data_IF_377396611895
#
_entry.id   IF_377396611895
#
_cell.length_a   1.000
_cell.length_b   1.000
_cell.length_c   1.000
_cell.angle_alpha   90.00
_cell.angle_beta   90.00
_cell.angle_gamma   90.00
#
_symmetry.space_group_name_H-M   'P 1'
#
loop_
_entity.id
_entity.type
_entity.pdbx_description
1 polymer ?
#
# COMPACT_ATOMS: atom_id res chain seq x y z
N UNK A 1 15.04 -18.94 10.83
CA UNK A 1 16.30 -19.99 10.40
C UNK A 1 15.51 -21.16 10.55
N UNK A 2 15.56 -22.54 9.80
CA UNK A 2 15.48 -23.77 9.65
C UNK A 2 15.99 -24.66 10.31
N UNK A 3 15.57 -25.49 11.29
CA UNK A 3 16.69 -26.31 11.71
C UNK A 3 16.25 -27.65 11.72
N UNK A 4 16.76 -29.19 11.68
CA UNK A 4 16.62 -30.13 11.88
C UNK A 4 17.62 -30.73 12.30
N UNK A 5 17.36 -32.37 13.25
CA UNK A 5 18.65 -32.88 13.72
C UNK A 5 18.82 -33.33 12.36
N UNK A 6 20.60 -33.38 12.26
CA UNK A 6 21.17 -34.15 11.52
C UNK A 6 21.53 -33.68 10.07
N UNK A 7 20.54 -32.21 9.86
CA UNK A 7 20.84 -31.08 8.65
C UNK A 7 21.89 -30.03 9.22
N UNK A 8 22.20 -29.57 8.54
CA UNK A 8 23.16 -27.89 8.29
C UNK A 8 21.75 -27.06 8.53
N UNK A 9 21.62 -25.77 9.63
CA UNK A 9 21.05 -24.89 10.03
C UNK A 9 21.04 -24.37 8.90
N UNK A 10 19.46 -24.33 7.87
CA UNK A 10 19.62 -22.58 6.73
C UNK A 10 18.98 -21.34 7.50
N UNK A 11 20.12 -20.23 7.63
CA UNK A 11 19.55 -19.25 8.09
C UNK A 11 19.01 -18.19 6.62
N UNK A 12 17.72 -17.65 6.51
CA UNK A 12 17.69 -16.71 5.92
C UNK A 12 17.63 -15.46 6.30
N UNK A 13 18.48 -14.31 5.62
CA UNK A 13 18.19 -12.89 6.05
C UNK A 13 17.33 -12.08 5.27
N UNK A 14 17.58 -10.76 5.28
CA UNK A 14 16.92 -9.89 4.33
C UNK A 14 15.48 -10.06 3.38
N UNK A 15 14.75 -11.05 4.64
CA UNK A 15 13.36 -10.83 4.22
C UNK A 15 12.11 -9.92 4.48
N UNK A 16 11.90 -8.75 3.31
CA UNK A 16 11.40 -8.10 3.68
C UNK A 16 10.09 -8.35 3.52
N UNK A 17 8.88 -8.01 3.76
CA UNK A 17 7.26 -8.38 3.69
C UNK A 17 6.65 -7.29 3.93
N UNK A 18 6.01 -7.01 2.64
CA UNK A 18 5.29 -6.06 2.46
C UNK A 18 3.83 -5.82 2.42
N UNK A 19 3.14 -5.21 3.29
CA UNK A 19 1.37 -5.73 3.20
C UNK A 19 0.90 -6.47 2.37
N UNK A 20 0.20 -7.53 2.83
CA UNK A 20 -0.71 -8.72 2.32
C UNK A 20 0.01 -9.70 1.39
N UNK A 21 1.32 -9.41 1.60
CA UNK A 21 2.63 -10.16 0.85
C UNK A 21 2.40 -11.86 1.46
N UNK A 22 2.33 -12.60 0.97
CA UNK A 22 2.84 -14.29 1.11
C UNK A 22 3.81 -14.44 0.50
N UNK A 23 4.81 -14.89 1.09
CA UNK A 23 6.34 -15.72 0.67
C UNK A 23 6.43 -16.48 1.22
N UNK A 24 6.20 -17.79 0.32
CA UNK A 24 6.51 -19.14 0.12
C UNK A 24 8.47 -19.42 0.34
N UNK A 25 8.83 -20.18 1.02
CA UNK A 25 9.92 -20.05 1.68
C UNK A 25 10.70 -21.61 1.43
N UNK A 26 11.17 -22.20 0.43
CA UNK A 26 11.76 -23.64 -0.17
C UNK A 26 13.25 -23.40 0.14
N UNK A 27 13.23 -24.41 1.58
CA UNK A 27 14.62 -24.33 1.86
C UNK A 27 15.06 -26.22 1.62
N UNK A 28 16.11 -25.87 0.71
CA UNK A 28 16.65 -27.35 0.25
C UNK A 28 17.35 -27.85 1.80
N UNK A 29 17.71 -28.70 2.84
CA UNK A 29 18.39 -29.10 3.36
C UNK A 29 19.63 -29.81 3.23
N UNK A 30 20.78 -29.88 3.28
CA UNK A 30 21.89 -30.48 3.31
C UNK A 30 22.20 -31.60 4.67
N UNK A 31 22.75 -32.94 4.57
CA UNK A 31 23.04 -33.31 5.42
C UNK A 31 24.60 -33.04 6.49
N UNK A 32 24.29 -32.59 7.35
CA UNK A 32 25.65 -31.87 8.02
C UNK A 32 25.31 -32.02 9.32
N UNK A 33 26.38 -31.26 10.44
CA UNK A 33 26.15 -31.33 11.72
C UNK A 33 25.41 -29.68 12.42
N UNK A 34 24.73 -30.42 13.21
CA UNK A 34 24.17 -28.54 13.64
C UNK A 34 24.51 -27.31 14.23
N UNK A 35 25.93 -27.67 14.04
CA UNK A 35 26.89 -26.60 14.10
C UNK A 35 27.29 -25.94 12.81
N UNK A 36 27.08 -26.29 11.68
CA UNK A 36 27.44 -25.68 10.93
C UNK A 36 26.04 -24.96 10.48
N UNK A 37 25.99 -23.77 9.77
CA UNK A 37 25.01 -22.94 9.74
C UNK A 37 25.17 -22.20 8.19
N UNK A 38 24.39 -22.40 7.31
CA UNK A 38 24.27 -21.78 5.72
C UNK A 38 23.67 -20.52 5.98
N UNK A 39 23.98 -19.55 5.62
CA UNK A 39 23.34 -18.24 5.50
C UNK A 39 23.20 -17.75 3.73
N UNK A 40 21.62 -18.20 3.43
CA UNK A 40 21.70 -17.54 2.14
C UNK A 40 20.77 -16.47 1.57
N UNK A 41 21.71 -15.33 1.66
CA UNK A 41 20.93 -14.47 0.94
C UNK A 41 20.75 -14.46 -0.32
N UNK A 42 19.01 -14.31 -1.09
CA UNK A 42 18.50 -14.00 -1.92
C UNK A 42 17.15 -12.96 -2.37
N UNK A 43 17.51 -12.23 -3.28
CA UNK A 43 15.87 -11.92 -3.65
C UNK A 43 15.37 -12.78 -3.73
N UNK A 44 13.93 -11.98 -2.61
CA UNK A 44 12.63 -13.09 -2.91
C UNK A 44 11.77 -12.72 -4.39
N UNK A 45 11.70 -13.68 -5.19
CA UNK A 45 10.80 -13.78 -6.36
C UNK A 45 9.86 -12.40 -6.55
N UNK A 46 9.76 -11.81 -7.20
CA UNK A 46 9.18 -10.59 -7.60
C UNK A 46 7.72 -10.53 -8.24
N UNK A 47 7.51 -12.14 -8.86
CA UNK A 47 6.00 -12.81 -8.89
C UNK A 47 5.93 -13.68 -7.98
N UNK A 48 4.82 -13.04 -7.50
CA UNK A 48 3.98 -13.78 -6.65
C UNK A 48 2.87 -15.16 -7.51
N UNK A 49 3.24 -16.06 -7.31
CA UNK A 49 2.42 -17.27 -8.37
C UNK A 49 1.58 -18.02 -7.38
N UNK A 50 1.36 -17.60 -5.82
CA UNK A 50 0.17 -17.90 -4.97
C UNK A 50 -1.09 -17.42 -5.13
N UNK A 51 -1.04 -16.39 -5.59
CA UNK A 51 -1.38 -15.59 -5.19
C UNK A 51 -3.29 -15.20 -6.34
N UNK A 52 -4.08 -15.33 -5.98
CA UNK A 52 -5.36 -14.66 -7.35
C UNK A 52 -5.43 -13.24 -7.23
N UNK A 53 -5.78 -12.52 -6.14
CA UNK A 53 -6.00 -11.21 -6.49
C UNK A 53 -5.10 -10.53 -6.81
N UNK A 54 -5.82 -9.46 -7.38
CA UNK A 54 -4.50 -8.40 -8.18
C UNK A 54 -4.63 -7.10 -7.21
N UNK A 55 -3.16 -6.74 -6.96
CA UNK A 55 -3.04 -5.73 -6.04
C UNK A 55 -1.78 -5.01 -6.37
N UNK A 56 -2.11 -3.65 -6.32
CA UNK A 56 -0.69 -3.15 -6.48
C UNK A 56 0.11 -2.59 -5.18
N UNK A 57 0.96 -2.50 -4.58
CA UNK A 57 1.48 -1.97 -3.30
C UNK A 57 2.55 -1.20 -3.65
N UNK A 58 2.15 0.14 -2.67
CA UNK A 58 2.47 1.23 -2.68
C UNK A 58 3.53 1.28 -1.22
N UNK A 59 4.97 1.38 -1.13
CA UNK A 59 5.58 0.93 -0.30
C UNK A 59 6.14 2.50 0.45
N UNK A 60 7.12 2.97 1.70
CA UNK A 60 6.89 3.93 2.11
C UNK A 60 8.37 4.69 1.33
N UNK A 61 9.05 4.57 0.61
CA UNK A 61 9.85 5.01 -0.37
C UNK A 61 9.00 5.87 -1.23
N UNK A 62 8.12 5.16 -1.97
CA UNK A 62 6.80 5.50 -3.10
C UNK A 62 6.22 6.66 -2.15
N UNK A 63 5.72 6.50 -1.02
CA UNK A 63 4.89 7.33 -0.58
C UNK A 63 5.93 8.83 -0.29
N UNK A 64 6.91 8.59 0.19
CA UNK A 64 7.76 9.78 0.47
C UNK A 64 8.17 10.68 -0.67
N UNK A 65 8.95 9.53 -1.52
CA UNK A 65 9.34 10.39 -2.84
C UNK A 65 8.49 10.72 -3.93
N UNK A 66 7.65 10.15 -4.08
CA UNK A 66 6.81 10.94 -5.12
C UNK A 66 5.71 11.87 -4.86
N UNK A 67 5.55 13.23 -5.52
CA UNK A 67 5.03 14.01 -5.82
C UNK A 67 3.49 14.07 -5.31
N UNK A 68 2.67 14.40 -4.82
CA UNK A 68 1.64 14.25 -4.98
C UNK A 68 0.76 15.62 -4.26
N UNK A 69 -0.58 16.10 -5.05
CA UNK A 69 -1.22 17.14 -4.75
C UNK A 69 -1.97 17.41 -3.77
N UNK A 70 -1.95 17.79 -2.61
CA UNK A 70 -2.62 18.03 -1.38
C UNK A 70 -2.08 17.24 -0.18
N UNK A 71 -0.81 16.36 -0.75
CA UNK A 71 -0.80 15.04 0.13
C UNK A 71 -1.32 14.32 0.74
N UNK A 72 -2.60 13.76 0.08
CA UNK A 72 -3.47 13.12 0.36
C UNK A 72 -2.78 11.50 -0.73
N UNK A 73 -2.55 10.76 0.43
CA UNK A 73 -1.80 9.45 -0.38
C UNK A 73 -2.92 8.97 -0.57
N UNK A 74 -3.90 8.85 -0.27
CA UNK A 74 -4.96 7.50 -1.61
C UNK A 74 -5.12 7.97 -2.69
N UNK A 75 -4.39 9.17 -3.14
CA UNK A 75 -4.53 9.44 -4.35
C UNK A 75 -3.45 8.57 -5.73
N UNK A 76 -2.20 8.12 -4.97
CA UNK A 76 -1.48 7.18 -5.31
C UNK A 76 -2.10 5.30 -5.80
N UNK A 77 -3.32 5.44 -5.14
CA UNK A 77 -4.40 4.67 -5.28
C UNK A 77 -4.37 4.58 -7.61
N UNK A 78 -4.86 5.83 -7.99
CA UNK A 78 -4.49 6.48 -9.41
C UNK A 78 -3.41 5.70 -10.17
N UNK A 79 -2.19 5.09 -9.45
CA UNK A 79 -1.43 4.36 -10.19
C UNK A 79 -1.09 2.90 -10.31
N UNK A 80 -2.83 2.40 -9.55
CA UNK A 80 -2.97 1.44 -9.99
C UNK A 80 -3.73 1.18 -11.36
N UNK A 81 -3.58 0.15 -11.96
CA UNK A 81 -4.66 -0.14 -13.32
C UNK A 81 -6.00 -0.67 -12.96
N UNK A 82 -7.06 0.58 -13.72
CA UNK A 82 -8.17 -0.08 -13.47
C UNK A 82 -8.84 0.89 -12.07
N UNK A 83 -8.03 1.57 -11.72
CA UNK A 83 -8.40 3.13 -10.55
C UNK A 83 -8.67 4.44 -11.05
N UNK A 84 -9.95 5.03 -11.15
CA UNK A 84 -10.02 6.46 -11.79
C UNK A 84 -10.83 7.32 -10.74
N UNK A 85 -10.26 8.46 -10.84
CA UNK A 85 -11.13 9.31 -9.88
C UNK A 85 -13.00 9.29 -10.55
N UNK A 86 -13.96 9.14 -9.81
CA UNK A 86 -14.76 9.40 -10.21
C UNK A 86 -15.44 10.89 -10.53
N UNK A 87 -15.77 11.48 -11.53
CA UNK A 87 -16.39 12.78 -11.82
C UNK A 87 -17.38 12.98 -10.87
N UNK A 88 -18.21 12.53 -10.97
CA UNK A 88 -19.12 13.25 -9.85
C UNK A 88 -18.94 13.56 -8.51
N UNK A 89 -17.49 12.79 -7.75
CA UNK A 89 -18.17 12.78 -6.10
C UNK A 89 -16.59 13.28 -6.09
N UNK A 90 -15.68 12.71 -6.73
CA UNK A 90 -14.13 12.51 -7.05
C UNK A 90 -13.50 11.50 -5.96
N UNK A 91 -14.32 10.84 -5.48
CA UNK A 91 -13.82 9.55 -5.21
C UNK A 91 -12.86 8.34 -6.01
N UNK A 92 -13.00 7.53 -5.18
CA UNK A 92 -12.06 6.39 -6.18
C UNK A 92 -12.95 5.54 -6.72
N UNK A 93 -13.23 5.18 -8.03
CA UNK A 93 -13.60 3.98 -8.66
C UNK A 93 -12.69 2.98 -9.29
N UNK A 94 -13.31 1.55 -9.11
CA UNK A 94 -12.44 0.55 -8.83
C UNK A 94 -13.25 0.49 -10.30
N UNK A 95 -12.69 -0.21 -11.26
CA UNK A 95 -13.32 -0.87 -12.21
C UNK A 95 -14.63 -0.76 -12.34
N UNK A 96 -14.89 0.78 -12.39
CA UNK A 96 -16.14 1.50 -13.08
C UNK A 96 -17.22 1.36 -11.44
N UNK A 97 -17.22 0.82 -10.82
CA UNK A 97 -17.88 0.80 -9.50
C UNK A 97 -17.48 2.27 -8.50
N UNK A 98 -19.13 2.65 -8.20
CA UNK A 98 -18.71 3.75 -7.14
C UNK A 98 -17.71 3.71 -5.94
N UNK A 99 -17.87 5.03 -5.47
CA UNK A 99 -16.63 5.22 -5.04
C UNK A 99 -17.29 4.94 -3.31
N UNK A 100 -18.42 5.02 -3.44
CA UNK A 100 -18.89 4.11 -1.94
C UNK A 100 -19.12 2.70 -2.15
N UNK A 101 -18.82 1.86 -2.91
CA UNK A 101 -18.76 0.25 -3.17
C UNK A 101 -17.09 0.04 -2.39
N UNK A 102 -16.37 1.11 -2.21
CA UNK A 102 -14.91 0.73 -1.75
C UNK A 102 -14.70 0.78 -0.13
N UNK A 103 -13.78 -0.38 0.69
CA UNK A 103 -13.32 -0.27 1.55
C UNK A 103 -11.96 0.11 1.94
N UNK A 104 -11.99 0.96 2.67
CA UNK A 104 -10.43 1.36 3.53
C UNK A 104 -10.54 0.73 4.63
N UNK A 105 -9.40 0.41 5.23
CA UNK A 105 -8.99 -0.49 6.28
C UNK A 105 -7.31 0.27 6.65
N UNK A 106 -6.98 0.25 7.87
CA UNK A 106 -6.26 1.34 8.53
C UNK A 106 -5.51 0.39 9.57
N UNK A 107 -4.25 -0.39 9.40
CA UNK A 107 -4.06 -1.28 10.48
C UNK A 107 -4.86 -2.53 10.63
N UNK A 108 -5.50 -2.65 10.03
CA UNK A 108 -6.77 -3.90 9.90
C UNK A 108 -8.03 -3.45 10.48
N UNK A 109 -8.41 -2.04 10.59
CA UNK A 109 -9.55 -1.75 11.32
C UNK A 109 -10.29 -0.91 10.16
N UNK A 110 -11.63 -1.14 9.86
CA UNK A 110 -12.21 -0.28 9.07
C UNK A 110 -12.69 0.93 9.78
N UNK A 111 -11.97 1.92 8.50
CA UNK A 111 -12.11 3.14 8.00
C UNK A 111 -13.00 3.91 7.58
N UNK A 112 -14.01 2.74 7.56
CA UNK A 112 -15.17 3.77 6.25
C UNK A 112 -16.16 4.40 6.87
N UNK A 113 -16.93 5.33 6.49
CA UNK A 113 -18.23 5.80 6.81
C UNK A 113 -18.91 4.75 7.02
N UNK A 114 -19.94 4.86 8.25
CA UNK A 114 -20.77 3.87 8.67
C UNK A 114 -22.24 4.16 7.93
N UNK A 115 -22.21 5.50 7.51
CA UNK A 115 -23.71 6.06 7.40
C UNK A 115 -23.50 6.09 5.52
N UNK A 116 -22.72 6.66 5.03
CA UNK A 116 -22.74 6.75 3.52
C UNK A 116 -21.85 5.39 2.99
N UNK A 117 -21.40 4.39 3.57
CA UNK A 117 -20.46 3.34 3.06
C UNK A 117 -19.08 3.93 2.41
N UNK A 118 -18.62 5.51 2.82
CA UNK A 118 -17.85 5.82 1.81
C UNK A 118 -16.55 6.02 2.14
N UNK A 119 -15.57 5.39 1.57
CA UNK A 119 -14.21 5.14 2.13
C UNK A 119 -13.29 6.50 1.33
N UNK A 120 -12.35 6.46 1.53
CA UNK A 120 -11.36 7.19 0.84
C UNK A 120 -11.45 7.63 -0.05
N UNK A 121 -11.05 8.98 -0.66
CA UNK A 121 -10.52 9.68 -1.82
C UNK A 121 -11.17 10.90 -2.07
N UNK A 122 -12.61 11.56 -1.29
CA UNK A 122 -12.51 12.75 -1.43
C UNK A 122 -11.87 13.53 -0.70
N UNK A 123 -11.18 14.27 -0.95
CA UNK A 123 -11.41 15.98 -0.30
C UNK A 123 -12.57 16.58 0.41
N UNK A 124 -13.03 16.63 1.49
CA UNK A 124 -14.33 17.12 2.13
C UNK A 124 -14.68 16.87 3.03
N UNK A 125 -16.13 16.99 3.39
CA UNK A 125 -17.26 16.29 4.67
C UNK A 125 -17.43 15.47 4.56
N UNK A 126 -16.93 14.13 3.81
CA UNK A 126 -17.60 12.59 3.85
C UNK A 126 -16.24 11.74 4.29
N UNK A 127 -15.00 12.16 4.44
CA UNK A 127 -13.82 11.37 5.04
C UNK A 127 -13.75 11.81 6.20
N UNK A 128 -14.14 10.68 7.59
CA UNK A 128 -14.45 10.59 8.85
C UNK A 128 -12.63 10.86 9.48
N UNK A 129 -11.67 10.37 8.74
CA UNK A 129 -10.49 10.48 9.40
C UNK A 129 -9.66 10.72 7.94
N UNK A 130 -8.97 11.95 8.22
CA UNK A 130 -7.75 12.59 7.57
C UNK A 130 -6.34 12.37 8.61
N UNK A 131 -5.30 11.22 8.12
CA UNK A 131 -4.47 11.17 8.62
C UNK A 131 -3.26 11.46 7.32
N UNK A 132 -1.74 12.14 7.97
CA UNK A 132 -0.79 12.76 7.03
C UNK A 132 -0.05 11.73 6.11
N UNK A 133 -0.03 12.22 5.33
CA UNK A 133 0.86 10.87 4.43
C UNK A 133 2.29 10.83 5.08
N UNK A 134 2.43 11.05 6.47
CA UNK A 134 3.95 10.96 6.61
C UNK A 134 3.60 10.26 7.61
N UNK A 135 2.37 9.66 8.06
CA UNK A 135 2.06 8.79 8.91
C UNK A 135 1.67 7.21 8.25
N UNK A 136 1.51 7.21 7.10
CA UNK A 136 1.80 6.22 6.43
C UNK A 136 2.95 5.39 6.30
N UNK A 137 3.15 4.18 6.66
CA UNK A 137 4.59 3.14 6.09
C UNK A 137 4.09 2.91 5.10
N UNK A 138 3.04 2.27 4.67
CA UNK A 138 3.06 1.22 3.18
C UNK A 138 1.25 1.12 3.32
N UNK A 139 1.01 0.86 1.77
CA UNK A 139 -0.25 0.68 1.64
C UNK A 139 -0.50 -0.58 0.22
N UNK A 140 -1.69 -0.95 0.09
CA UNK A 140 -2.22 -2.01 -0.92
C UNK A 140 -3.28 -1.89 -1.27
N UNK A 141 -3.57 -1.42 -2.66
CA UNK A 141 -4.86 -1.51 -3.50
C UNK A 141 -5.23 -2.79 -3.94
N UNK A 142 -6.12 -3.21 -3.55
CA UNK A 142 -6.60 -4.20 -4.18
C UNK A 142 -7.85 -4.33 -5.10
N UNK A 143 -8.02 -4.74 -6.35
CA UNK A 143 -9.20 -3.66 -7.32
C UNK A 143 -9.97 -5.53 -7.47
N UNK A 144 -9.35 -6.52 -7.10
CA UNK A 144 -10.17 -7.83 -7.47
C UNK A 144 -9.52 -8.87 -6.68
N UNK A 145 -10.26 -9.86 -6.48
CA UNK A 145 -9.89 -11.29 -5.90
C UNK A 145 -9.59 -11.14 -4.70
N UNK A 146 -10.12 -10.10 -3.75
CA UNK A 146 -9.70 -10.29 -2.25
C UNK A 146 -10.01 -11.02 -1.74
N UNK A 147 -9.59 -11.58 -0.46
CA UNK A 147 -10.04 -12.24 0.86
C UNK A 147 -11.59 -12.03 0.69
N UNK A 148 -12.76 -13.27 1.16
CA UNK A 148 -14.11 -12.66 1.78
C UNK A 148 -13.85 -12.49 3.12
N UNK A 149 -12.77 -12.31 3.88
CA UNK A 149 -12.75 -12.05 5.31
C UNK A 149 -13.12 -10.00 5.37
N UNK A 150 -12.98 -9.67 3.95
CA UNK A 150 -12.83 -8.50 3.65
C UNK A 150 -13.99 -7.83 3.23
N UNK A 151 -14.95 -7.66 4.57
CA UNK A 151 -16.43 -6.94 4.16
C UNK A 151 -16.59 -5.76 3.35
N UNK A 152 -17.79 -5.19 3.05
CA UNK A 152 -17.86 -4.23 2.77
C UNK A 152 -17.50 -3.75 1.42
N UNK A 153 -16.87 -4.35 0.70
CA UNK A 153 -16.25 -3.85 -0.74
C UNK A 153 -16.93 -4.88 -1.54
N UNK A 154 -17.30 -3.90 -2.49
CA UNK A 154 -17.86 -4.40 -3.84
C UNK A 154 -17.67 -3.66 -5.06
N UNK A 155 -16.75 -3.04 -4.69
CA UNK A 155 -15.35 -2.10 -5.26
C UNK A 155 -13.85 -2.67 -5.34
N UNK A 156 -13.24 -1.37 -4.59
CA UNK A 156 -11.58 -2.04 -4.56
C UNK A 156 -11.45 -1.90 -3.00
N UNK A 157 -10.50 -2.44 -2.16
CA UNK A 157 -9.98 -2.36 -1.28
C UNK A 157 -8.95 -2.28 -0.67
N UNK A 158 -8.41 -0.93 0.07
CA UNK A 158 -7.41 -0.25 0.14
C UNK A 158 -6.88 -0.86 1.80
N UNK A 159 -6.09 -0.89 1.79
CA UNK A 159 -5.75 -1.96 3.16
C UNK A 159 -3.58 -0.97 3.39
N UNK A 160 -4.39 -0.11 4.40
CA UNK A 160 -3.00 0.93 4.93
C UNK A 160 -2.47 0.44 6.11
N UNK A 161 -1.13 0.67 6.25
CA UNK A 161 -0.51 0.38 7.32
C UNK A 161 0.37 1.75 8.04
N UNK A 162 0.18 1.90 9.10
CA UNK A 162 0.70 3.14 9.58
C UNK A 162 2.10 2.60 10.44
N UNK A 163 3.14 3.71 10.22
CA UNK A 163 4.49 3.55 11.17
C UNK A 163 4.19 3.28 12.48
N UNK A 164 4.85 2.73 12.67
CA UNK A 164 5.43 1.82 14.14
C UNK A 164 6.38 3.39 14.99
N UNK A 165 6.16 3.35 15.98
CA UNK A 165 6.87 3.92 16.73
C UNK A 165 8.09 3.01 17.37
N UNK A 166 9.68 4.58 17.40
CA UNK A 166 10.58 3.76 18.18
C UNK A 166 10.97 4.83 19.36
N UNK A 167 11.79 3.57 19.65
CA UNK A 167 12.80 4.67 21.29
C UNK A 167 13.27 5.92 21.09
N UNK A 168 14.02 5.68 19.39
CA UNK A 168 14.53 7.05 19.03
C UNK A 168 13.54 8.20 18.50
N UNK A 169 13.81 9.58 19.01
CA UNK A 169 13.14 10.53 18.29
C UNK A 169 13.17 10.66 17.10
N UNK A 170 12.41 10.61 16.10
CA UNK A 170 12.70 11.09 14.90
C UNK A 170 11.24 12.06 14.03
N UNK A 171 11.35 12.14 13.19
CA UNK A 171 10.36 12.99 12.75
C UNK A 171 10.77 13.47 11.27
N UNK A 172 10.23 14.67 10.46
CA UNK A 172 10.20 14.83 9.43
C UNK A 172 9.31 16.60 9.07
N UNK A 173 10.07 17.57 8.97
CA UNK A 173 9.37 18.61 8.46
C UNK A 173 9.29 19.01 7.21
N UNK A 174 8.50 19.76 6.34
CA UNK A 174 8.06 19.74 5.32
C UNK A 174 7.25 20.95 4.76
N UNK A 175 7.59 21.82 3.94
CA UNK A 175 7.21 22.80 3.28
C UNK A 175 7.04 23.25 1.93
N UNK A 176 5.88 23.00 1.40
CA UNK A 176 5.81 23.39 -0.09
C UNK A 176 5.17 24.79 -0.23
N UNK A 177 6.47 25.44 -1.04
CA UNK A 177 5.12 26.66 -1.62
C UNK A 177 4.34 26.60 -3.07
N UNK A 178 3.93 27.14 -3.58
CA UNK A 178 2.79 26.59 -4.64
C UNK A 178 2.12 28.51 -5.20
N UNK A 179 2.60 28.89 -6.19
CA UNK A 179 2.25 29.97 -6.99
C UNK A 179 1.62 29.47 -8.17
N UNK A 180 1.13 30.72 -8.89
CA UNK A 180 0.66 30.88 -10.07
C UNK A 180 1.79 30.56 -10.60
N UNK A 181 2.84 31.65 -10.54
CA UNK A 181 3.89 31.57 -12.01
C UNK A 181 4.88 30.85 -12.11
N UNK A 182 4.32 29.58 -10.69
CA UNK A 182 5.15 28.44 -11.09
C UNK A 182 4.73 27.43 -11.90
N UNK A 183 2.99 27.57 -12.36
CA UNK A 183 2.74 26.61 -12.88
C UNK A 183 2.65 26.67 -14.16
N UNK A 184 2.78 25.71 -14.91
CA UNK A 184 2.85 26.14 -16.79
C UNK A 184 1.49 25.55 -17.10
N UNK A 185 1.13 26.95 -17.95
CA UNK A 185 -0.17 26.95 -18.52
C UNK A 185 -0.72 25.70 -19.10
N UNK A 186 -1.83 25.45 -19.38
CA UNK A 186 -2.55 24.24 -20.22
C UNK A 186 -2.54 24.71 -21.52
N UNK A 187 -2.30 23.62 -22.56
CA UNK A 187 -2.29 24.00 -24.31
C UNK A 187 -3.81 25.00 -24.00
N UNK A 188 -5.00 24.67 -23.67
CA UNK A 188 -5.95 25.32 -24.04
C UNK A 188 -6.11 26.93 -23.53
N UNK A 189 -5.31 27.26 -21.99
CA UNK A 189 -4.99 28.50 -22.40
C UNK A 189 -3.84 29.42 -22.54
N UNK A 190 -3.06 28.61 -23.14
CA UNK A 190 -1.96 29.25 -24.16
C UNK A 190 -2.60 29.78 -25.96
N UNK A 191 -3.31 29.35 -26.02
CA UNK A 191 -4.12 29.48 -27.13
C UNK A 191 -5.08 30.61 -27.22
N UNK A 192 -5.10 31.32 -25.86
CA UNK A 192 -6.06 32.49 -25.62
C UNK A 192 -5.57 33.80 -25.03
#
# INVERSE_FOLDING_TARGET
SIDKSGFKMVKRTDIDLSVGAVVTLDAALTVGSTSESITVSGDLPIVETTRSQTSTTVDERAVKEMPINGRNFLDFSLLTPGVVRDPRGGDLSFGGQRGTSNSLLVDGMDSNNLFFGQSAGRAGTRNPYSFSQDAVEEFQVNTNGYSAEIGRAGGGVINVVTKSGTNALHGNLFWFYRDRELNANTFINKSR
#
